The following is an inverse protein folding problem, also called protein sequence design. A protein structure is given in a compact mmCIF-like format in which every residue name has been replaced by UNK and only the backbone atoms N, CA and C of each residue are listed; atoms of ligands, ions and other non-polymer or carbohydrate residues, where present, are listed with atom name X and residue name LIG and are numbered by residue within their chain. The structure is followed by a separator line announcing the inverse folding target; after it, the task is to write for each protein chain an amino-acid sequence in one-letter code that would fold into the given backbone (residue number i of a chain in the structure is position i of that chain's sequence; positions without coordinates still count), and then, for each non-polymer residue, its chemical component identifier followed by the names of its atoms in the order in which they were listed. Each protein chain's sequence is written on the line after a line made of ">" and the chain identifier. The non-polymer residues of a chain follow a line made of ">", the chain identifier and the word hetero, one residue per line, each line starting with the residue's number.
data_IF_995601975377
#
_entry.id   IF_995601975377
#
_cell.length_a   1.000
_cell.length_b   1.000
_cell.length_c   1.000
_cell.angle_alpha   90.00
_cell.angle_beta   90.00
_cell.angle_gamma   90.00
#
_symmetry.space_group_name_H-M   'P 1'
#
loop_
_entity.id
_entity.type
_entity.pdbx_description
1 polymer ?
#
# COMPACT_ATOMS: atom_id res chain seq x y z
N UNK A 1 -24.02 -9.64 1.90
CA UNK A 1 -24.91 -8.04 2.61
C UNK A 1 -24.05 -7.13 3.03
N UNK A 2 -24.67 -6.03 2.12
CA UNK A 2 -23.87 -4.92 2.35
C UNK A 2 -24.39 -4.08 3.53
N UNK A 3 -24.14 -3.77 4.89
CA UNK A 3 -24.66 -3.22 5.78
C UNK A 3 -24.21 -1.92 5.24
N UNK A 4 -25.53 -1.12 5.56
CA UNK A 4 -25.65 0.68 5.56
C UNK A 4 -24.55 0.83 6.42
N UNK A 5 -23.71 1.77 5.95
CA UNK A 5 -22.71 2.41 7.18
C UNK A 5 -23.16 3.07 8.00
N UNK A 6 -23.04 2.80 9.05
CA UNK A 6 -23.60 3.14 10.69
C UNK A 6 -22.93 4.56 10.65
N UNK A 7 -23.68 5.90 10.87
CA UNK A 7 -23.14 6.96 11.08
C UNK A 7 -22.14 7.34 12.12
N UNK A 8 -21.08 7.94 12.09
CA UNK A 8 -20.14 8.54 13.49
C UNK A 8 -21.04 8.85 14.55
N UNK A 9 -20.33 9.06 15.74
CA UNK A 9 -21.27 9.58 17.05
C UNK A 9 -21.13 10.60 16.87
N UNK A 10 -21.70 11.86 16.87
CA UNK A 10 -21.61 12.95 17.41
C UNK A 10 -20.73 13.64 17.87
N UNK A 11 -19.81 12.71 19.18
CA UNK A 11 -19.05 12.84 19.80
C UNK A 11 -17.73 12.97 19.15
N UNK A 12 -17.84 11.84 18.20
CA UNK A 12 -16.59 11.73 16.95
C UNK A 12 -16.51 12.31 16.07
N UNK A 13 -17.67 12.69 15.54
CA UNK A 13 -17.79 14.24 14.43
C UNK A 13 -16.88 15.43 15.42
N UNK A 14 -17.32 15.62 16.30
CA UNK A 14 -17.05 16.92 16.78
C UNK A 14 -15.00 16.74 17.13
N UNK A 15 -14.80 15.78 17.70
CA UNK A 15 -13.48 15.69 17.93
C UNK A 15 -12.69 15.46 16.64
N UNK A 16 -13.08 15.18 15.47
CA UNK A 16 -12.76 14.99 14.03
C UNK A 16 -12.84 16.34 13.96
N UNK A 17 -13.49 17.12 13.97
CA UNK A 17 -13.50 18.80 13.46
C UNK A 17 -12.64 20.02 13.94
N UNK A 18 -12.71 19.11 15.67
CA UNK A 18 -11.73 19.97 16.57
C UNK A 18 -10.21 19.79 16.47
N UNK A 19 -9.55 18.24 15.86
CA UNK A 19 -8.65 18.09 15.37
C UNK A 19 -8.54 18.94 14.11
N UNK A 20 -9.15 19.19 13.22
CA UNK A 20 -9.18 19.94 11.62
C UNK A 20 -8.66 21.39 12.22
N UNK A 21 -9.96 22.02 13.22
CA UNK A 21 -9.65 23.42 13.70
C UNK A 21 -8.37 23.85 14.07
N UNK A 22 -8.08 22.98 14.94
CA UNK A 22 -6.04 22.95 15.50
C UNK A 22 -5.40 23.32 14.94
N UNK A 23 -5.41 22.00 14.08
CA UNK A 23 -4.76 21.90 12.36
C UNK A 23 -4.32 23.06 11.73
N UNK A 24 -5.60 23.69 10.83
CA UNK A 24 -5.87 25.02 10.41
C UNK A 24 -5.32 26.02 11.08
N UNK A 25 -5.86 26.19 12.42
CA UNK A 25 -5.06 27.44 13.13
C UNK A 25 -3.51 27.93 13.03
N UNK A 26 -3.27 26.10 13.87
CA UNK A 26 -1.85 25.69 14.22
C UNK A 26 -0.60 26.17 13.26
N UNK A 27 -1.16 25.67 11.84
CA UNK A 27 -0.93 25.48 10.12
C UNK A 27 -1.06 26.82 9.62
N UNK A 28 -1.96 28.36 10.19
CA UNK A 28 -1.74 29.01 9.37
C UNK A 28 -2.12 29.09 8.19
N UNK A 29 -2.84 27.82 7.69
CA UNK A 29 -3.65 27.54 6.30
C UNK A 29 -4.90 28.16 6.16
N UNK A 30 -5.20 28.53 5.09
CA UNK A 30 -6.44 29.35 4.63
C UNK A 30 -7.26 28.78 4.90
N UNK A 31 -7.73 27.20 4.43
CA UNK A 31 -8.48 26.63 4.39
C UNK A 31 -7.89 24.79 4.64
N UNK A 32 -8.49 24.15 5.55
CA UNK A 32 -8.06 22.64 5.66
C UNK A 32 -9.45 21.82 5.74
N UNK A 33 -9.82 20.83 5.15
CA UNK A 33 -10.63 19.62 4.88
C UNK A 33 -9.83 18.78 5.41
N UNK A 34 -11.20 17.86 6.27
CA UNK A 34 -10.89 16.54 6.54
C UNK A 34 -12.09 15.91 6.21
N UNK A 35 -12.08 14.33 5.83
CA UNK A 35 -12.72 13.48 5.79
C UNK A 35 -12.36 11.78 6.20
N UNK A 36 -13.38 11.46 6.56
CA UNK A 36 -13.25 9.57 6.67
C UNK A 36 -13.96 9.13 5.99
N UNK A 37 -13.25 7.91 5.79
CA UNK A 37 -14.44 6.52 4.33
C UNK A 37 -14.37 5.48 5.73
N UNK A 38 -15.61 4.69 5.72
CA UNK A 38 -15.60 3.46 6.57
C UNK A 38 -16.23 2.33 5.93
N UNK A 39 -15.84 1.43 5.41
CA UNK A 39 -16.49 0.22 4.68
C UNK A 39 -17.16 0.55 3.15
N UNK A 40 -15.45 1.15 2.53
CA UNK A 40 -15.73 1.59 1.11
C UNK A 40 -16.99 3.03 0.99
N UNK A 41 -17.09 3.65 2.56
CA UNK A 41 -18.23 5.12 2.18
C UNK A 41 -17.67 5.87 3.12
N UNK A 42 -17.65 7.41 2.11
CA UNK A 42 -17.77 8.39 3.00
C UNK A 42 -18.64 8.78 4.37
N UNK A 43 -17.96 8.67 5.64
CA UNK A 43 -18.80 8.66 6.49
C UNK A 43 -18.81 9.99 7.13
N UNK A 44 -17.73 10.39 7.08
CA UNK A 44 -17.81 12.39 7.47
C UNK A 44 -16.63 12.71 6.35
N UNK A 45 -17.49 14.42 6.12
CA UNK A 45 -16.34 14.95 6.04
C UNK A 45 -16.69 16.53 6.60
N UNK A 46 -15.80 17.29 6.50
CA UNK A 46 -15.84 18.46 7.27
C UNK A 46 -14.83 19.69 7.04
N UNK A 47 -14.56 21.01 7.10
CA UNK A 47 -13.55 21.76 6.81
C UNK A 47 -13.99 23.04 7.87
N UNK A 48 -12.83 23.32 8.24
CA UNK A 48 -12.44 24.92 8.61
C UNK A 48 -11.40 25.94 7.35
N UNK A 49 -11.70 27.14 8.05
CA UNK A 49 -11.21 28.10 7.14
C UNK A 49 -12.68 28.61 5.98
N UNK A 50 -11.62 29.02 4.93
CA UNK A 50 -12.38 29.89 3.85
C UNK A 50 -13.05 28.55 2.52
N UNK A 51 -13.59 27.59 2.71
CA UNK A 51 -13.78 25.99 1.73
C UNK A 51 -15.03 26.28 1.19
N UNK A 52 -15.55 26.63 -0.01
CA UNK A 52 -16.82 26.24 -0.66
C UNK A 52 -17.41 25.01 0.00
N UNK A 53 -16.92 24.20 -0.54
CA UNK A 53 -17.72 22.52 0.19
C UNK A 53 -16.70 21.54 0.53
N UNK A 54 -16.57 20.90 1.81
CA UNK A 54 -15.90 20.19 2.07
C UNK A 54 -15.33 18.96 1.22
N UNK A 55 -16.69 18.13 0.65
CA UNK A 55 -17.00 17.45 0.09
C UNK A 55 -16.26 17.42 -1.48
N UNK A 56 -16.31 18.86 -2.27
CA UNK A 56 -16.64 19.25 -4.06
C UNK A 56 -15.58 20.53 -4.16
N UNK A 57 -14.80 20.83 -3.01
CA UNK A 57 -13.96 21.46 -3.46
C UNK A 57 -12.57 21.42 -3.83
N UNK A 58 -11.81 20.78 -5.15
CA UNK A 58 -10.84 20.19 -5.45
C UNK A 58 -9.48 21.37 -4.69
N UNK A 59 -8.23 20.55 -4.17
CA UNK A 59 -7.16 20.91 -3.84
C UNK A 59 -6.14 20.09 -4.42
N UNK A 60 -4.71 20.49 -4.94
CA UNK A 60 -3.76 19.64 -5.71
C UNK A 60 -3.37 18.92 -4.47
N UNK A 61 -3.26 17.80 -5.32
CA UNK A 61 -2.81 16.53 -4.32
C UNK A 61 -1.30 15.98 -4.54
N UNK A 62 -0.84 16.64 -5.31
CA UNK A 62 0.63 16.20 -5.26
C UNK A 62 1.07 15.01 -5.44
N UNK A 63 1.82 14.66 -4.73
CA UNK A 63 3.10 13.03 -4.71
C UNK A 63 1.59 12.19 -4.42
N UNK A 64 0.71 12.26 -3.89
CA UNK A 64 -0.63 11.24 -4.50
C UNK A 64 -0.95 10.76 -5.59
N UNK A 65 -0.67 11.81 -6.79
CA UNK A 65 -0.50 11.27 -7.75
C UNK A 65 0.21 9.74 -8.17
N UNK A 66 1.13 9.75 -7.75
CA UNK A 66 2.23 8.91 -7.72
C UNK A 66 1.51 7.42 -7.76
N UNK A 67 0.53 7.45 -6.58
CA UNK A 67 -0.28 6.00 -6.72
C UNK A 67 -1.08 5.49 -7.56
N UNK A 68 -1.93 6.22 -8.30
CA UNK A 68 -2.86 6.44 -9.42
C UNK A 68 -1.52 6.03 -10.42
N UNK A 69 -0.56 6.49 -10.61
CA UNK A 69 0.47 6.53 -12.04
C UNK A 69 0.94 5.11 -11.59
N UNK A 70 1.04 4.80 -10.48
CA UNK A 70 1.57 3.18 -9.71
C UNK A 70 0.24 2.59 -10.12
N UNK A 71 -1.10 2.40 -9.86
CA UNK A 71 -1.97 1.25 -10.32
C UNK A 71 -1.85 1.62 -12.20
N UNK A 72 -2.03 2.52 -12.57
CA UNK A 72 -1.27 1.62 -14.01
C UNK A 72 -0.81 1.13 -14.30
N UNK A 73 0.68 1.30 -14.29
CA UNK A 73 1.87 0.59 -14.55
C UNK A 73 1.42 -1.22 -13.76
N UNK A 74 0.81 -1.50 -12.69
CA UNK A 74 0.70 -2.81 -12.22
C UNK A 74 -0.50 -3.15 -13.23
N UNK A 75 -1.87 -2.22 -13.76
CA UNK A 75 -2.36 -2.75 -14.71
C UNK A 75 -1.83 -3.21 -15.61
N UNK A 76 -0.89 -2.61 -16.44
CA UNK A 76 -0.22 -3.39 -17.95
C UNK A 76 0.39 -4.16 -17.39
N UNK A 77 0.90 -4.70 -16.37
CA UNK A 77 1.45 -5.85 -16.02
C UNK A 77 0.84 -6.82 -15.46
N UNK A 78 -0.63 -6.72 -14.92
CA UNK A 78 -1.84 -7.61 -14.78
C UNK A 78 -2.00 -8.10 -16.08
N UNK A 79 -2.20 -7.37 -17.15
CA UNK A 79 -2.53 -7.29 -18.47
C UNK A 79 -1.45 -8.14 -19.31
N UNK A 80 -0.53 -8.12 -18.84
CA UNK A 80 0.67 -8.96 -19.51
C UNK A 80 1.89 -8.04 -20.47
N UNK A 81 1.65 -6.86 -20.47
CA UNK A 81 1.84 -6.22 -21.52
C UNK A 81 3.52 -5.72 -21.00
N UNK A 82 3.86 -6.05 -20.06
CA UNK A 82 5.30 -5.92 -19.20
C UNK A 82 5.33 -6.60 -17.71
N UNK A 83 6.84 -6.64 -17.53
CA UNK A 83 7.01 -7.55 -16.19
C UNK A 83 7.69 -6.69 -15.56
N UNK A 84 7.24 -6.84 -14.05
CA UNK A 84 8.31 -5.65 -12.95
C UNK A 84 9.61 -5.82 -12.91
N UNK A 85 9.79 -7.01 -13.11
CA UNK A 85 11.53 -6.92 -13.51
C UNK A 85 12.35 -6.76 -14.64
N UNK A 86 11.43 -6.82 -15.79
CA UNK A 86 11.53 -6.08 -17.09
C UNK A 86 12.67 -4.87 -16.85
N UNK A 87 13.99 -4.53 -16.95
CA UNK A 87 14.63 -3.23 -17.04
C UNK A 87 13.74 -2.07 -18.29
N UNK A 88 13.74 -1.12 -17.65
CA UNK A 88 12.90 0.07 -18.23
C UNK A 88 13.03 0.03 -19.13
N UNK A 89 14.18 0.47 -20.17
CA UNK A 89 15.12 0.49 -21.13
C UNK A 89 14.43 -0.78 -22.31
N UNK A 90 13.44 -1.78 -21.59
CA UNK A 90 13.51 -2.71 -22.74
C UNK A 90 11.70 -2.31 -23.29
N UNK A 91 11.24 -1.43 -22.78
CA UNK A 91 9.71 -0.70 -23.12
C UNK A 91 10.10 0.98 -23.64
N UNK A 92 10.66 1.73 -23.06
CA UNK A 92 11.41 3.10 -22.83
C UNK A 92 12.55 3.08 -23.14
N UNK A 93 13.25 3.19 -24.49
CA UNK A 93 14.93 2.81 -24.47
C UNK A 93 15.18 4.68 -24.58
N UNK A 94 16.97 4.57 -24.20
CA UNK A 94 17.66 5.87 -24.31
C UNK A 94 17.36 6.35 -22.85
N UNK A 95 16.98 5.87 -22.12
CA UNK A 95 16.53 6.83 -20.79
C UNK A 95 18.22 7.05 -19.84
N UNK A 96 18.73 6.39 -20.30
CA UNK A 96 20.05 6.21 -19.44
C UNK A 96 19.72 5.62 -18.15
N UNK A 97 18.98 4.88 -17.64
CA UNK A 97 18.81 4.35 -16.66
C UNK A 97 19.03 3.24 -16.15
N UNK A 98 20.13 2.13 -17.41
CA UNK A 98 20.39 1.04 -17.42
C UNK A 98 19.77 0.10 -17.08
N UNK A 99 19.98 -0.69 -16.22
CA UNK A 99 19.44 -2.08 -15.90
C UNK A 99 18.07 -1.94 -14.49
N UNK A 100 18.05 -0.79 -14.32
CA UNK A 100 16.95 0.08 -13.16
C UNK A 100 15.24 -0.94 -14.02
N UNK A 101 14.85 -1.71 -13.39
CA UNK A 101 13.77 -2.37 -13.26
C UNK A 101 12.17 -1.24 -13.38
N UNK A 102 11.34 -1.90 -13.55
CA UNK A 102 10.06 -0.85 -13.27
C UNK A 102 9.84 -1.31 -11.88
N UNK A 103 9.82 -2.63 -11.03
CA UNK A 103 9.57 -2.42 -9.69
C UNK A 103 10.43 -1.53 -8.63
N UNK A 104 11.30 -1.41 -9.37
CA UNK A 104 12.89 -0.41 -8.82
C UNK A 104 12.27 1.01 -8.60
N UNK A 105 11.80 1.33 -9.68
CA UNK A 105 11.10 3.09 -10.16
C UNK A 105 10.06 3.04 -9.43
N UNK A 106 8.62 1.93 -8.83
CA UNK A 106 8.11 2.19 -8.09
C UNK A 106 7.83 2.43 -6.80
N UNK A 107 9.21 1.67 -6.45
CA UNK A 107 9.45 1.33 -5.08
C UNK A 107 10.86 2.68 -4.80
N UNK A 108 11.17 3.17 -5.88
CA UNK A 108 12.06 4.37 -5.52
C UNK A 108 13.47 3.79 -4.95
N UNK A 109 13.75 2.96 -5.38
CA UNK A 109 14.78 1.70 -5.41
C UNK A 109 16.06 2.00 -6.94
N UNK A 110 15.34 2.41 -7.43
CA UNK A 110 16.31 2.39 -8.81
C UNK A 110 17.45 3.69 -9.18
N UNK A 111 17.53 4.49 -8.06
CA UNK A 111 18.89 4.99 -7.66
C UNK A 111 18.67 5.90 -8.49
N UNK A 112 17.87 6.67 -9.06
CA UNK A 112 17.45 8.18 -9.59
C UNK A 112 17.69 9.26 -8.93
N UNK A 113 17.98 10.51 -8.84
CA UNK A 113 17.87 11.52 -8.92
C UNK A 113 16.75 11.97 -8.17
N UNK A 114 16.24 12.90 -6.96
CA UNK A 114 14.82 13.17 -6.41
C UNK A 114 14.49 13.30 -7.20
N UNK A 115 15.56 14.99 -7.73
CA UNK A 115 14.70 16.09 -8.71
C UNK A 115 15.05 16.32 -9.59
N UNK A 116 14.69 16.59 -11.01
CA UNK A 116 14.97 17.11 -12.34
C UNK A 116 15.96 17.75 -11.50
N UNK A 117 16.98 18.45 -13.19
CA UNK A 117 17.64 19.66 -12.78
C UNK A 117 17.23 20.77 -12.77
N UNK A 118 18.12 22.15 -12.36
CA UNK A 118 17.01 23.47 -12.30
C UNK A 118 16.81 23.90 -13.70
N UNK A 119 16.13 24.58 -13.82
CA UNK A 119 14.95 25.48 -12.85
C UNK A 119 14.46 24.31 -12.33
N UNK A 120 13.62 25.05 -10.76
CA UNK A 120 12.65 24.27 -10.00
C UNK A 120 11.38 24.09 -10.78
N UNK A 121 11.00 22.97 -11.03
CA UNK A 121 10.21 22.31 -12.11
C UNK A 121 8.54 22.73 -11.28
N UNK A 122 8.23 22.29 -10.25
CA UNK A 122 7.18 22.84 -9.48
C UNK A 122 6.31 24.43 -9.88
N UNK A 123 7.44 25.18 -9.99
CA UNK A 123 7.16 26.64 -10.49
C UNK A 123 7.88 27.48 -11.74
N UNK A 124 8.13 26.21 -12.71
CA UNK A 124 8.20 26.58 -13.79
C UNK A 124 7.61 25.59 -14.71
N UNK A 125 6.80 26.10 -16.26
CA UNK A 125 5.60 25.63 -16.79
C UNK A 125 6.36 24.14 -17.85
N UNK A 126 5.82 23.52 -17.43
CA UNK A 126 6.41 22.09 -17.96
C UNK A 126 6.75 22.23 -19.60
N UNK A 127 5.81 23.12 -20.49
CA UNK A 127 6.46 22.82 -21.93
C UNK A 127 7.82 23.76 -22.18
N UNK A 128 8.65 23.72 -20.98
CA UNK A 128 10.04 24.34 -21.62
C UNK A 128 10.93 22.95 -20.79
N UNK A 129 9.94 21.70 -20.81
CA UNK A 129 11.05 20.85 -20.71
C UNK A 129 9.96 19.40 -21.11
N UNK A 130 10.45 19.69 -22.92
CA UNK A 130 9.23 19.06 -23.99
C UNK A 130 9.83 17.76 -23.63
N UNK A 131 11.03 16.96 -23.39
CA UNK A 131 11.56 15.54 -23.33
C UNK A 131 11.89 15.06 -22.31
N UNK A 132 12.13 13.87 -22.52
CA UNK A 132 13.11 13.11 -21.22
C UNK A 132 14.46 13.64 -21.33
N UNK A 133 14.97 13.61 -22.03
CA UNK A 133 16.33 14.28 -21.66
C UNK A 133 16.69 15.92 -20.67
N UNK A 134 15.61 16.25 -20.97
CA UNK A 134 15.60 17.99 -20.27
C UNK A 134 15.11 17.53 -18.78
N UNK A 135 14.71 16.42 -18.38
CA UNK A 135 14.36 15.59 -16.77
C UNK A 135 15.06 15.06 -16.60
N UNK A 136 16.17 14.40 -17.41
CA UNK A 136 16.87 13.32 -16.29
C UNK A 136 18.03 14.36 -16.25
N UNK A 137 18.27 14.92 -17.10
CA UNK A 137 19.84 15.37 -17.51
C UNK A 137 21.03 14.58 -17.88
N UNK A 138 22.16 14.47 -17.94
CA UNK A 138 23.44 14.38 -18.45
C UNK A 138 23.57 12.76 -17.61
N UNK A 139 22.95 12.92 -15.84
CA UNK A 139 23.44 11.75 -14.70
C UNK A 139 22.16 11.38 -14.10
N UNK A 140 21.30 10.69 -14.47
CA UNK A 140 20.03 10.65 -14.17
C UNK A 140 20.07 9.87 -12.48
N UNK A 141 21.25 8.73 -12.67
CA UNK A 141 21.35 7.68 -11.65
C UNK A 141 22.31 8.38 -10.64
N UNK A 142 22.31 8.36 -9.36
CA UNK A 142 22.80 9.13 -8.49
C UNK A 142 23.34 7.80 -7.29
N UNK A 143 22.84 7.01 -7.56
CA UNK A 143 23.03 5.37 -6.29
C UNK A 143 23.03 4.28 -7.16
N UNK A 144 23.76 3.23 -6.89
CA UNK A 144 23.11 1.86 -7.67
C UNK A 144 21.94 1.60 -7.55
N UNK A 145 21.53 1.02 -8.52
CA UNK A 145 19.84 0.39 -8.54
C UNK A 145 19.93 -0.52 -7.72
N UNK A 146 18.84 -1.11 -6.88
CA UNK A 146 18.57 -1.96 -6.25
C UNK A 146 18.93 -1.68 -4.23
N UNK A 147 19.93 -0.68 -4.23
CA UNK A 147 20.65 -0.53 -3.33
C UNK A 147 20.02 0.57 -1.78
N UNK A 148 19.45 1.38 -2.39
CA UNK A 148 18.79 2.58 -1.53
C UNK A 148 17.78 2.79 -1.83
N UNK A 149 16.62 2.96 -0.94
CA UNK A 149 15.78 4.01 -1.25
C UNK A 149 15.97 5.39 -0.78
N UNK A 150 15.52 5.83 -2.02
CA UNK A 150 15.69 7.12 -2.89
C UNK A 150 14.44 8.09 -3.09
N UNK A 151 13.41 8.35 -2.96
CA UNK A 151 12.41 9.18 -3.25
C UNK A 151 12.82 9.80 -4.26
N UNK A 152 12.06 9.87 -5.66
CA UNK A 152 12.51 10.38 -7.10
C UNK A 152 11.10 10.56 -7.59
N UNK A 153 11.04 12.18 -7.78
CA UNK A 153 10.03 12.52 -8.81
C UNK A 153 10.10 11.92 -10.15
N UNK A 154 11.76 12.10 -11.07
CA UNK A 154 12.09 11.69 -12.32
C UNK A 154 11.39 9.87 -12.11
N UNK A 155 11.59 9.44 -11.19
CA UNK A 155 11.17 7.97 -11.54
C UNK A 155 10.03 7.85 -12.04
N UNK A 156 8.96 8.86 -11.56
CA UNK A 156 7.54 8.75 -11.76
C UNK A 156 6.85 9.59 -12.96
N UNK A 157 7.90 10.48 -13.71
CA UNK A 157 8.05 10.83 -15.16
C UNK A 157 8.13 9.37 -16.04
N UNK A 158 8.99 8.96 -15.55
CA UNK A 158 9.41 7.72 -16.48
C UNK A 158 8.28 6.62 -16.26
N UNK A 159 7.57 6.37 -14.98
CA UNK A 159 6.72 5.69 -15.50
C UNK A 159 5.56 5.82 -16.07
N UNK A 160 4.72 7.62 -15.67
CA UNK A 160 3.77 8.02 -16.76
C UNK A 160 4.46 7.66 -18.11
N UNK A 161 5.42 8.09 -18.46
CA UNK A 161 6.08 8.15 -20.14
C UNK A 161 6.03 6.72 -20.44
N UNK A 162 6.10 5.38 -19.39
CA UNK A 162 6.03 4.30 -20.08
C UNK A 162 4.68 3.81 -20.10
N UNK A 163 3.89 4.10 -19.29
CA UNK A 163 2.08 4.43 -19.54
C UNK A 163 1.92 4.82 -20.90
N UNK A 164 2.41 5.84 -21.39
CA UNK A 164 1.44 6.38 -22.55
C UNK A 164 2.54 5.98 -23.64
N UNK A 165 3.76 5.34 -23.33
CA UNK A 165 4.11 4.44 -24.42
C UNK A 165 3.74 2.93 -24.56
N UNK A 166 3.33 2.34 -23.67
CA UNK A 166 2.48 1.49 -24.23
C UNK A 166 1.15 1.18 -23.93
N UNK A 167 0.33 2.16 -23.50
CA UNK A 167 -0.79 2.26 -24.04
C UNK A 167 -1.49 2.87 -25.43
N UNK A 168 -0.48 4.07 -26.04
CA UNK A 168 -0.34 4.48 -27.26
C UNK A 168 -1.50 5.76 -27.00
N UNK A 169 -1.70 6.36 -25.81
CA UNK A 169 -2.12 7.52 -25.61
C UNK A 169 -1.33 8.47 -24.41
N UNK A 170 -1.50 9.66 -24.11
CA UNK A 170 -1.31 10.13 -23.13
C UNK A 170 -1.47 9.50 -21.48
N UNK A 171 -0.84 9.41 -20.68
CA UNK A 171 -0.84 9.01 -19.11
C UNK A 171 -2.31 9.47 -18.67
N UNK A 172 -2.62 11.01 -19.16
CA UNK A 172 -3.71 11.69 -18.53
C UNK A 172 -5.24 10.48 -19.03
N UNK A 173 -4.95 10.45 -20.04
CA UNK A 173 -6.32 9.77 -20.84
C UNK A 173 -6.35 8.29 -20.86
N UNK A 174 -5.15 8.06 -20.29
CA UNK A 174 -4.70 6.53 -19.34
C UNK A 174 -5.50 6.34 -18.13
N UNK A 175 -5.38 7.35 -17.20
CA UNK A 175 -5.62 7.85 -15.89
C UNK A 175 -7.38 7.84 -15.74
N UNK A 176 -7.58 8.83 -16.90
CA UNK A 176 -9.01 9.12 -16.89
C UNK A 176 -9.62 8.06 -17.04
N UNK A 177 -9.68 7.40 -18.38
CA UNK A 177 -10.04 6.11 -18.70
C UNK A 177 -10.30 4.99 -18.10
N UNK A 178 -9.22 4.85 -17.23
CA UNK A 178 -8.83 3.39 -16.76
C UNK A 178 -8.94 3.67 -15.22
N UNK A 179 -8.93 4.72 -14.61
CA UNK A 179 -8.81 4.93 -13.18
C UNK A 179 -10.04 5.59 -12.60
N UNK A 180 -10.48 6.71 -13.40
CA UNK A 180 -11.07 7.75 -12.62
C UNK A 180 -12.09 7.50 -12.59
N UNK A 181 -12.70 7.03 -14.15
CA UNK A 181 -14.30 7.04 -14.97
C UNK A 181 -14.69 5.44 -13.90
N UNK A 182 -13.81 4.48 -14.34
CA UNK A 182 -14.35 3.30 -13.43
C UNK A 182 -14.65 3.66 -11.74
N UNK A 183 -14.03 4.22 -10.98
CA UNK A 183 -14.21 4.31 -9.93
C UNK A 183 -15.18 5.83 -9.22
N UNK A 184 -15.35 6.48 -10.33
CA UNK A 184 -16.78 7.48 -10.31
C UNK A 184 -15.84 8.42 -10.01
N UNK A 185 -14.73 8.74 -9.73
CA UNK A 185 -14.20 9.77 -9.47
C UNK A 185 -13.83 10.96 -10.47
N UNK A 186 -15.26 11.52 -10.56
CA UNK A 186 -15.11 12.41 -11.31
C UNK A 186 -14.95 14.67 -11.26
N UNK A 187 -14.72 14.20 -9.91
CA UNK A 187 -13.63 15.41 -9.46
C UNK A 187 -12.24 15.71 -8.91
N UNK A 188 -11.88 14.31 -9.82
CA UNK A 188 -10.50 14.08 -10.01
C UNK A 188 -9.51 14.70 -11.40
N UNK A 189 -8.85 15.63 -11.45
CA UNK A 189 -8.73 15.91 -12.86
C UNK A 189 -7.28 16.10 -12.74
N UNK A 190 -6.86 17.04 -14.12
CA UNK A 190 -5.30 17.72 -14.51
C UNK A 190 -4.89 18.91 -14.29
N UNK A 191 -6.47 19.58 -14.50
CA UNK A 191 -6.98 21.17 -14.17
C UNK A 191 -7.62 21.33 -13.45
N UNK A 192 -7.77 22.42 -12.57
CA UNK A 192 -8.47 23.02 -11.82
C UNK A 192 -9.97 22.69 -12.49
N UNK A 193 -10.80 22.31 -11.99
CA UNK A 193 -12.76 22.54 -11.99
C UNK A 193 -13.31 23.17 -10.79
N UNK A 194 -14.07 24.15 -11.06
CA UNK A 194 -14.74 25.12 -9.75
C UNK A 194 -15.55 23.98 -9.21
N UNK A 195 -15.89 23.96 -7.94
CA UNK A 195 -14.91 24.99 -7.13
C UNK A 195 -13.49 24.20 -6.67
N UNK A 196 -12.38 25.10 -6.71
CA UNK A 196 -11.31 24.82 -6.37
C UNK A 196 -10.79 25.94 -5.42
N UNK A 197 -10.01 25.23 -4.32
CA UNK A 197 -9.23 26.43 -3.65
C UNK A 197 -8.03 26.84 -4.60
N UNK A 198 -7.55 28.14 -4.06
CA UNK A 198 -6.70 28.98 -4.51
C UNK A 198 -5.47 28.62 -3.31
N UNK A 199 -3.84 28.19 -3.95
CA UNK A 199 -2.92 28.17 -3.48
C UNK A 199 -2.46 29.25 -2.90
N UNK A 200 -1.60 29.39 -1.60
CA UNK A 200 -1.43 29.99 -0.78
C UNK A 200 0.76 29.77 -0.32
N UNK A 201 1.23 30.25 -0.15
CA UNK A 201 2.51 30.52 0.44
C UNK A 201 1.69 31.97 1.71
N UNK A 202 2.58 31.06 2.87
CA UNK A 202 2.28 32.26 3.92
C UNK A 202 3.56 32.54 4.45
N UNK A 203 3.34 33.74 4.86
CA UNK A 203 4.50 34.97 4.68
C UNK A 203 5.50 34.58 6.44
N UNK A 204 6.94 33.81 6.54
CA UNK A 204 7.41 33.34 7.79
C UNK A 204 7.40 34.22 8.99
N UNK A 205 6.89 35.52 8.64
CA UNK A 205 7.35 36.65 9.93
C UNK A 205 6.15 37.08 9.49
N UNK A 206 4.91 37.03 9.16
CA UNK A 206 3.80 37.95 9.30
C UNK A 206 2.39 36.77 8.70
N UNK A 207 1.72 37.37 9.50
CA UNK A 207 0.25 36.23 8.95
C UNK A 207 -0.25 37.31 7.57
N UNK A 208 0.58 37.13 6.26
CA UNK A 208 -0.05 37.47 5.21
C UNK A 208 0.02 36.47 3.99
N UNK A 209 -0.68 36.13 3.31
CA UNK A 209 -0.60 35.27 2.57
C UNK A 209 0.11 35.85 1.06
N UNK A 210 0.93 34.81 0.20
CA UNK A 210 1.52 35.53 -0.91
C UNK A 210 0.79 34.18 -1.81
N UNK A 211 0.01 34.68 -3.31
CA UNK A 211 -0.56 33.83 -3.87
C UNK A 211 0.60 32.95 -4.47
N UNK A 212 -0.05 31.61 -4.50
CA UNK A 212 1.57 30.63 -5.67
C UNK A 212 0.72 30.36 -6.98
N UNK A 213 1.91 30.34 -7.66
CA UNK A 213 1.53 30.12 -9.21
C UNK A 213 0.99 28.69 -9.45
N UNK A 214 0.02 28.48 -10.46
CA UNK A 214 -0.79 26.62 -10.89
C UNK A 214 -0.30 26.69 -11.93
N UNK A 215 1.08 26.00 -12.27
CA UNK A 215 2.09 24.98 -13.39
C UNK A 215 0.91 23.60 -14.08
N UNK A 216 1.04 23.93 -15.33
CA UNK A 216 1.35 22.49 -15.34
C UNK A 216 2.27 21.99 -15.96
N UNK A 217 2.47 20.97 -15.37
CA UNK A 217 3.61 20.18 -15.25
C UNK A 217 4.06 19.42 -15.94
N UNK A 218 3.44 18.95 -17.29
CA UNK A 218 4.28 18.65 -18.54
C UNK A 218 4.59 17.26 -18.07
N UNK A 219 5.59 16.99 -18.74
CA UNK A 219 6.25 15.68 -18.38
C UNK A 219 6.14 15.10 -17.02
N UNK A 220 6.83 16.05 -16.22
CA UNK A 220 6.54 15.86 -14.79
C UNK A 220 4.85 15.75 -13.70
N UNK A 221 4.07 15.85 -15.23
CA UNK A 221 2.46 15.60 -14.39
C UNK A 221 2.34 14.14 -13.74
N UNK A 222 2.95 12.93 -14.01
CA UNK A 222 2.42 11.82 -13.36
C UNK A 222 3.09 11.60 -11.80
N UNK A 223 4.27 12.63 -11.75
CA UNK A 223 4.43 13.01 -10.01
C UNK A 223 3.74 13.49 -9.11
N UNK A 224 2.93 14.23 -9.89
CA UNK A 224 2.14 16.03 -9.04
C UNK A 224 1.08 16.42 -9.27
N UNK A 225 0.88 16.29 -10.48
CA UNK A 225 -0.32 17.20 -11.27
C UNK A 225 -1.73 17.07 -10.81
N UNK A 226 -2.11 16.09 -9.89
CA UNK A 226 -3.65 16.24 -10.35
C UNK A 226 -3.91 17.03 -9.18
N UNK A 227 -5.22 17.41 -9.60
CA UNK A 227 -6.47 18.09 -8.06
C UNK A 227 -7.58 17.31 -8.02
N UNK A 228 -8.08 16.91 -6.87
CA UNK A 228 -8.85 15.89 -6.49
C UNK A 228 -9.58 16.94 -5.64
N UNK A 229 -10.70 16.00 -4.64
CA UNK A 229 -11.35 16.49 -3.90
C UNK A 229 -11.39 15.34 -2.51
N UNK A 230 -12.09 15.79 -1.52
CA UNK A 230 -11.96 14.54 -0.79
C UNK A 230 -12.94 13.52 -0.47
N UNK A 231 -13.94 14.11 -0.89
CA UNK A 231 -14.96 12.71 -1.81
C UNK A 231 -14.32 11.65 -2.71
N UNK A 232 -13.74 12.34 -3.66
CA UNK A 232 -13.04 11.13 -4.62
C UNK A 232 -11.55 10.62 -4.06
N UNK A 233 -10.71 10.99 -3.17
CA UNK A 233 -10.02 10.89 -2.46
C UNK A 233 -10.36 9.55 -1.69
N UNK A 234 -11.12 9.67 -0.83
CA UNK A 234 -12.16 8.65 0.04
C UNK A 234 -12.64 7.40 -1.10
N UNK A 235 -12.57 7.57 -2.23
CA UNK A 235 -13.19 6.36 -3.05
C UNK A 235 -12.03 6.02 -3.59
N UNK A 236 -10.78 6.54 -3.81
CA UNK A 236 -9.55 5.90 -4.03
C UNK A 236 -9.13 5.26 -2.87
N UNK A 237 -9.31 5.94 -1.74
CA UNK A 237 -9.07 5.21 -0.12
C UNK A 237 -9.70 3.37 -0.24
N UNK A 238 -10.95 3.63 -0.68
CA UNK A 238 -11.72 2.59 -0.80
C UNK A 238 -11.48 1.38 -1.88
N UNK A 239 -10.62 1.84 -2.37
CA UNK A 239 -10.31 1.18 -4.06
C UNK A 239 -8.79 0.39 -3.31
N UNK A 240 -7.70 0.96 -2.78
CA UNK A 240 -7.03 0.31 -1.94
C UNK A 240 -6.86 -0.20 -0.42
N UNK A 241 -7.94 -0.41 -0.33
CA UNK A 241 -8.94 -0.84 0.71
C UNK A 241 -8.95 -2.82 0.02
N UNK A 242 -9.64 -2.90 -1.26
CA UNK A 242 -10.01 -4.04 -1.34
C UNK A 242 -9.98 -4.66 -2.90
N UNK A 243 -9.14 -3.42 -3.72
CA UNK A 243 -9.41 -3.97 -5.29
C UNK A 243 -10.50 -3.18 -5.86
N UNK A 244 -10.53 -3.42 -7.07
CA UNK A 244 -11.49 -3.42 -8.21
C UNK A 244 -11.10 -4.06 -9.33
N UNK A 245 -12.05 -5.37 -9.65
CA UNK A 245 -11.92 -6.00 -10.89
C UNK A 245 -11.73 -4.86 -11.78
N UNK A 246 -12.54 -4.11 -12.40
CA UNK A 246 -12.57 -2.82 -13.64
C UNK A 246 -11.23 -2.01 -13.27
N UNK A 247 -10.28 -1.77 -12.25
CA UNK A 247 -9.10 -0.74 -11.97
C UNK A 247 -7.98 -1.97 -11.90
N UNK A 248 -7.71 -2.58 -10.71
CA UNK A 248 -7.05 -3.72 -10.03
C UNK A 248 -7.51 -4.69 -9.33
N UNK A 249 -7.11 -6.19 -9.54
CA UNK A 249 -7.46 -6.82 -8.74
C UNK A 249 -6.97 -6.84 -7.06
N UNK A 250 -7.75 -7.29 -6.60
CA UNK A 250 -7.53 -7.25 -4.53
C UNK A 250 -6.32 -7.37 -4.55
N UNK A 251 -5.33 -8.62 -5.12
CA UNK A 251 -4.65 -8.84 -5.20
C UNK A 251 -3.29 -8.75 -5.43
N UNK A 252 -3.25 -7.90 -6.62
CA UNK A 252 -2.52 -6.84 -7.51
C UNK A 252 -2.33 -5.55 -5.74
N UNK A 253 -3.59 -5.02 -5.64
CA UNK A 253 -3.35 -3.57 -4.54
C UNK A 253 -2.72 -4.48 -3.46
N UNK A 254 -2.80 -5.87 -2.63
CA UNK A 254 -2.21 -6.19 -1.91
C UNK A 254 -0.96 -6.29 -1.74
N UNK A 255 -0.23 -6.43 -3.15
CA UNK A 255 0.77 -6.94 -3.67
C UNK A 255 1.74 -5.46 -3.72
N UNK A 256 0.65 -3.83 -4.22
CA UNK A 256 1.35 -2.52 -3.66
C UNK A 256 1.44 -2.24 -2.31
N UNK A 257 0.90 -2.75 -2.00
CA UNK A 257 0.28 -2.15 -0.25
C UNK A 257 1.98 -3.25 0.66
N UNK A 258 2.44 -4.20 0.20
CA UNK A 258 3.47 -4.86 0.75
C UNK A 258 5.04 -4.12 0.27
N UNK A 259 5.26 -4.51 1.52
CA UNK A 259 7.14 -3.47 1.79
C UNK A 259 7.88 -4.05 0.64
N UNK A 260 8.23 -3.24 -0.55
CA UNK A 260 8.87 -3.35 -1.92
C UNK A 260 10.58 -2.61 -1.17
N UNK A 261 10.60 -1.87 -0.66
CA UNK A 261 11.65 -0.95 -0.38
C UNK A 261 12.22 -0.94 1.02
N UNK A 262 13.60 -1.23 1.51
CA UNK A 262 13.64 -1.22 3.10
C UNK A 262 13.27 0.14 3.50
N UNK A 263 13.01 0.38 4.64
CA UNK A 263 12.56 1.60 5.25
C UNK A 263 14.18 2.50 5.75
N UNK A 264 14.44 3.26 5.60
CA UNK A 264 15.51 4.65 5.40
C UNK A 264 16.01 4.19 6.97
N UNK A 265 17.21 4.62 6.63
CA UNK A 265 18.18 3.93 7.63
C UNK A 265 18.19 4.51 8.85
N UNK A 266 17.30 5.35 9.10
CA UNK A 266 17.23 6.33 10.56
C UNK A 266 16.21 6.18 10.90
N UNK A 267 14.60 5.16 9.94
CA UNK A 267 13.05 5.02 10.31
C UNK A 267 13.05 3.93 10.11
N UNK A 268 12.59 2.95 10.90
CA UNK A 268 11.87 2.01 10.92
C UNK A 268 10.59 1.67 10.83
N UNK A 269 10.21 2.94 11.55
CA UNK A 269 8.32 2.87 11.24
C UNK A 269 8.03 3.37 10.01
N UNK A 270 8.48 3.60 9.01
CA UNK A 270 8.43 3.99 7.78
C UNK A 270 8.88 2.74 6.93
N UNK A 271 7.95 2.37 5.49
CA UNK A 271 8.30 1.99 4.47
C UNK A 271 7.77 2.53 2.91
N UNK A 272 8.29 1.63 2.23
CA UNK A 272 7.59 2.04 0.48
C UNK A 272 7.10 0.54 -0.37
N UNK A 273 5.87 0.99 -0.65
CA UNK A 273 5.55 -0.64 -1.85
C UNK A 273 5.95 -0.22 -3.09
N UNK A 274 4.91 -0.21 -4.31
CA UNK A 274 4.94 0.16 -5.13
C UNK A 274 3.98 1.07 -5.56
N UNK A 275 4.27 2.14 -5.34
CA UNK A 275 3.61 3.62 -5.15
C UNK A 275 2.55 3.61 -4.16
N UNK A 276 3.08 2.95 -2.86
CA UNK A 276 2.27 3.58 -1.82
C UNK A 276 3.49 3.78 -0.79
N UNK A 277 3.02 4.40 0.26
CA UNK A 277 3.73 4.96 1.46
C UNK A 277 3.51 4.20 2.41
N UNK A 278 4.34 3.20 3.54
CA UNK A 278 3.97 2.24 3.95
C UNK A 278 4.05 3.22 5.55
N UNK A 279 3.35 3.56 6.77
CA UNK A 279 3.86 4.02 8.25
C UNK A 279 2.99 2.89 9.08
N UNK A 280 3.94 2.75 9.96
CA UNK A 280 3.85 2.12 11.33
C UNK A 280 3.02 3.12 12.46
N UNK A 281 2.34 3.48 13.32
CA UNK A 281 1.75 4.44 14.36
C UNK A 281 0.54 3.48 14.93
N UNK A 282 0.69 4.03 16.07
CA UNK A 282 0.06 3.15 17.32
C UNK A 282 -0.40 1.72 17.62
N UNK A 283 0.74 0.63 16.90
CA UNK A 283 0.46 -0.52 16.24
C UNK A 283 -0.52 -1.02 15.34
N UNK A 284 -0.35 0.19 14.07
CA UNK A 284 -1.31 -0.25 12.97
C UNK A 284 -0.49 0.09 12.17
N UNK A 285 -1.12 -0.49 10.62
CA UNK A 285 0.26 -0.11 9.88
C UNK A 285 -1.06 0.93 8.63
N UNK A 286 -0.42 2.11 8.06
CA UNK A 286 -1.12 2.87 7.38
C UNK A 286 -0.22 3.08 6.14
N UNK A 287 -1.43 3.05 5.26
CA UNK A 287 -1.39 2.38 3.97
C UNK A 287 -1.51 3.76 3.19
N UNK A 288 -0.83 4.62 2.08
CA UNK A 288 -1.34 6.09 1.24
C UNK A 288 0.04 6.70 0.94
N UNK A 289 -0.72 7.93 0.50
CA UNK A 289 0.81 8.65 0.40
C UNK A 289 0.60 10.33 1.04
N UNK A 290 1.53 10.77 1.47
CA UNK A 290 1.34 12.14 1.53
C UNK A 290 1.48 13.14 -0.07
N UNK A 291 1.37 14.28 -0.05
CA UNK A 291 1.15 14.72 -0.79
C UNK A 291 2.20 16.71 -0.68
N UNK A 292 2.51 17.35 -1.73
CA UNK A 292 3.19 18.65 -1.51
C UNK A 292 3.52 19.16 -2.44
N UNK A 293 3.02 20.43 -3.13
CA UNK A 293 3.30 20.96 -4.24
C UNK A 293 2.85 22.43 -3.70
N UNK A 294 3.87 23.74 -4.30
CA UNK A 294 3.58 25.11 -4.14
C UNK A 294 2.03 25.15 -3.84
N UNK A 295 1.49 25.98 -2.79
CA UNK A 295 0.04 26.09 -2.39
C UNK A 295 -0.60 25.34 -1.81
N UNK A 296 -0.19 23.70 -1.49
CA UNK A 296 -1.03 22.99 -1.41
C UNK A 296 -0.11 21.60 -0.24
N UNK A 297 -0.64 21.14 0.52
CA UNK A 297 -0.35 19.93 1.12
C UNK A 297 -1.76 18.92 1.11
N UNK A 298 -1.58 17.87 1.11
CA UNK A 298 -2.53 16.66 1.20
C UNK A 298 -1.98 15.60 2.44
N UNK A 299 -2.46 14.65 2.73
CA UNK A 299 -2.62 13.62 2.85
C UNK A 299 -3.87 12.64 3.14
N UNK A 300 -3.30 11.23 2.51
CA UNK A 300 -4.38 10.00 2.48
C UNK A 300 -3.62 9.22 3.33
N UNK A 301 -4.68 8.74 3.99
CA UNK A 301 -4.19 7.25 4.92
C UNK A 301 -5.04 6.42 4.81
N UNK A 302 -4.91 5.03 5.16
CA UNK A 302 -6.02 4.15 5.43
C UNK A 302 -5.67 3.09 5.98
N UNK A 303 -5.97 2.72 7.08
CA UNK A 303 -6.02 1.26 7.72
C UNK A 303 -6.89 0.17 7.22
N UNK A 304 -5.90 -0.81 7.14
CA UNK A 304 -7.10 -1.63 6.10
C UNK A 304 -7.55 -2.65 7.57
N UNK A 305 -6.95 -2.95 8.66
CA UNK A 305 -7.20 -3.96 9.73
C UNK A 305 -8.53 -3.07 10.28
N UNK A 306 -8.70 -1.54 10.29
CA UNK A 306 -9.34 -0.55 11.06
C UNK A 306 -10.77 -0.49 9.98
N UNK A 307 -10.63 -0.65 8.62
CA UNK A 307 -11.52 -0.36 7.95
C UNK A 307 -11.71 1.04 7.87
N UNK A 308 -10.72 1.79 7.80
CA UNK A 308 -10.97 3.24 8.52
C UNK A 308 -9.89 3.97 7.41
N UNK A 309 -10.53 5.30 6.67
CA UNK A 309 -9.48 5.60 5.94
C UNK A 309 -9.85 6.85 6.37
N UNK A 310 -8.71 8.27 6.00
CA UNK A 310 -8.75 9.23 5.89
C UNK A 310 -8.04 10.35 4.89
N UNK A 311 -8.59 11.44 4.91
CA UNK A 311 -8.03 12.43 3.69
C UNK A 311 -7.62 14.06 4.75
N UNK A 312 -6.55 14.70 4.36
CA UNK A 312 -6.77 15.91 4.63
C UNK A 312 -6.21 16.67 3.37
N UNK A 313 -6.57 17.97 3.32
CA UNK A 313 -6.52 18.77 2.16
C UNK A 313 -6.13 20.22 2.83
N UNK A 314 -5.30 20.65 2.34
CA UNK A 314 -5.12 22.12 2.78
C UNK A 314 -4.43 22.85 1.44
N UNK A 315 -4.81 24.16 1.62
CA UNK A 315 -4.37 25.32 0.34
C UNK A 315 -2.89 25.96 1.22
N UNK A 316 -1.96 25.57 1.51
CA UNK A 316 -1.09 26.14 1.98
C UNK A 316 0.23 25.34 1.56
N UNK A 317 1.33 26.04 1.34
CA UNK A 317 3.03 25.37 0.89
C UNK A 317 3.41 24.62 1.91
N UNK A 318 3.35 25.29 3.16
CA UNK A 318 3.24 24.70 4.12
C UNK A 318 3.15 25.19 5.53
N UNK A 319 3.46 24.61 6.77
CA UNK A 319 1.97 24.57 7.76
C UNK A 319 1.54 23.10 8.39
N UNK A 320 0.16 23.11 7.79
CA UNK A 320 -0.31 21.87 8.11
C UNK A 320 0.50 21.04 7.85
N UNK A 321 0.65 19.60 8.93
CA UNK A 321 1.02 18.53 8.76
C UNK A 321 0.08 17.21 8.25
N UNK A 322 -0.04 17.42 6.99
CA UNK A 322 -1.68 16.53 6.52
C UNK A 322 -1.57 14.93 6.68
N UNK A 323 -0.32 14.68 6.70
CA UNK A 323 -0.07 13.20 7.12
C UNK A 323 -0.14 12.73 8.85
N UNK A 324 -0.13 13.73 9.36
CA UNK A 324 0.10 13.88 10.68
C UNK A 324 -1.39 13.80 11.12
N UNK A 325 -2.42 14.81 10.47
CA UNK A 325 -3.57 15.04 10.66
C UNK A 325 -4.30 14.18 9.59
N UNK A 326 -4.41 13.53 9.02
CA UNK A 326 -4.50 12.13 8.83
C UNK A 326 -4.71 10.80 9.88
N UNK A 327 -3.91 10.87 9.62
CA UNK A 327 -2.94 9.86 11.21
C UNK A 327 -4.11 9.59 12.35
N UNK A 328 -3.81 10.99 12.55
CA UNK A 328 -4.67 11.51 14.03
C UNK A 328 -6.00 11.46 13.67
N UNK A 329 -6.73 11.61 12.53
CA UNK A 329 -8.21 11.51 11.71
C UNK A 329 -8.61 9.65 12.19
N UNK A 330 -7.69 8.98 11.62
CA UNK A 330 -7.97 7.35 11.57
C UNK A 330 -7.66 6.90 13.53
N UNK A 331 -7.06 7.44 13.67
CA UNK A 331 -6.59 7.30 15.46
C UNK A 331 -8.04 7.73 16.31
N UNK A 332 -8.71 8.95 15.87
CA UNK A 332 -9.81 9.53 16.59
C UNK A 332 -10.98 8.28 16.09
N UNK A 333 -11.34 7.82 15.22
CA UNK A 333 -12.05 7.19 14.32
C UNK A 333 -11.97 5.68 14.81
N UNK A 334 -10.63 5.29 15.44
CA UNK A 334 -10.69 3.44 15.83
C UNK A 334 -10.40 3.54 17.38
N UNK A 335 -10.40 4.58 17.80
CA UNK A 335 -10.06 4.36 19.29
C UNK A 335 -11.71 4.70 19.62
N UNK A 336 -12.98 5.62 19.26
CA UNK A 336 -13.69 6.19 19.87
C UNK A 336 -14.94 5.06 19.50
N UNK A 337 -14.65 4.85 17.93
CA UNK A 337 -15.54 3.48 17.37
C UNK A 337 -15.10 1.99 17.20
N UNK A 338 -14.33 1.33 17.86
CA UNK A 338 -13.72 0.19 16.63
C UNK A 338 -14.59 -0.66 16.67
N UNK A 339 -13.75 -1.27 15.31
CA UNK A 339 -14.93 -2.34 14.78
C UNK A 339 -15.44 -3.58 15.57
N UNK A 340 -16.34 -3.59 15.75
CA UNK A 340 -16.95 -4.93 15.79
C UNK A 340 -16.23 -6.60 15.49
N UNK A 341 -15.73 -7.60 16.05
CA UNK A 341 -15.02 -8.45 15.28
C UNK A 341 -16.39 -9.44 15.36
N UNK A 342 -15.96 -10.09 14.25
CA UNK A 342 -16.86 -11.42 13.80
C UNK A 342 -17.95 -12.11 14.82
N UNK A 343 -18.88 -12.37 14.64
CA UNK A 343 -19.03 -13.29 16.29
C UNK A 343 -18.23 -14.47 15.66
N UNK A 344 -17.91 -15.18 16.64
CA UNK A 344 -17.35 -16.51 16.57
C UNK A 344 -18.98 -17.32 16.22
N UNK A 345 -18.17 -18.85 15.24
CA UNK A 345 -19.59 -19.38 14.49
C UNK A 345 -19.17 -20.67 14.28
N UNK A 346 -19.46 -21.76 15.08
CA UNK A 346 -18.87 -22.95 14.98
C UNK A 346 -18.60 -23.67 13.30
N UNK A 347 -17.73 -24.26 12.93
CA UNK A 347 -18.08 -24.87 11.52
C UNK A 347 -19.48 -25.70 11.73
N UNK A 348 -20.17 -25.39 10.19
CA UNK A 348 -21.46 -25.60 9.70
C UNK A 348 -21.83 -27.35 9.77
N UNK A 349 -20.84 -28.33 8.91
CA UNK A 349 -20.24 -29.64 9.59
C UNK A 349 -18.90 -29.83 9.70
N UNK A 350 -18.32 -30.63 10.68
CA UNK A 350 -16.70 -31.11 10.07
C UNK A 350 -16.61 -32.31 9.56
N UNK A 351 -16.02 -32.26 8.78
CA UNK A 351 -15.22 -32.96 7.88
C UNK A 351 -14.42 -34.32 9.34
N UNK A 352 -14.60 -35.46 9.60
CA UNK A 352 -13.50 -36.16 10.44
C UNK A 352 -12.21 -36.07 10.08
N UNK A 353 -11.76 -36.10 9.04
CA UNK A 353 -10.29 -35.98 8.73
C UNK A 353 -9.60 -34.79 9.14
N UNK A 354 -10.32 -33.53 8.96
CA UNK A 354 -8.99 -32.45 9.56
C UNK A 354 -9.03 -32.69 11.29
N UNK A 355 -10.50 -32.78 11.87
CA UNK A 355 -10.48 -33.30 13.45
C UNK A 355 -9.42 -33.96 13.77
N UNK A 356 -9.45 -35.15 13.19
CA UNK A 356 -8.12 -36.36 13.65
C UNK A 356 -6.82 -35.69 13.43
N UNK A 357 -6.32 -34.66 13.17
CA UNK A 357 -5.63 -33.67 13.16
C UNK A 357 -4.72 -32.68 14.31
N UNK A 358 -6.04 -32.65 14.74
CA UNK A 358 -6.46 -31.41 16.14
C UNK A 358 -5.26 -31.80 17.12
N UNK A 359 -5.28 -31.05 18.23
CA UNK A 359 -4.45 -31.27 19.49
C UNK A 359 -2.91 -31.10 19.53
N UNK A 360 -2.23 -31.84 20.36
CA UNK A 360 -0.73 -31.73 20.30
C UNK A 360 0.11 -32.30 19.67
N UNK A 361 1.21 -31.39 19.04
CA UNK A 361 1.93 -32.26 18.35
C UNK A 361 3.31 -31.52 18.38
N UNK A 362 4.87 -32.50 18.60
CA UNK A 362 6.07 -32.19 18.73
C UNK A 362 6.95 -32.24 17.90
N UNK A 363 7.21 -31.18 17.20
CA UNK A 363 8.67 -30.68 16.65
C UNK A 363 10.19 -31.33 18.01
N UNK A 364 10.63 -31.88 17.71
CA UNK A 364 11.33 -32.29 18.97
C UNK A 364 11.02 -32.73 20.38
N UNK A 365 11.41 -31.89 21.26
CA UNK A 365 10.85 -31.71 22.44
C UNK A 365 9.84 -30.56 22.67
N UNK A 366 9.64 -29.59 21.46
CA UNK A 366 8.92 -28.35 21.59
C UNK A 366 7.51 -28.46 20.95
N UNK A 367 6.59 -27.87 22.02
CA UNK A 367 4.86 -28.53 21.87
C UNK A 367 4.41 -27.75 20.91
N UNK A 368 3.13 -28.13 19.79
CA UNK A 368 2.98 -27.31 19.09
C UNK A 368 1.42 -27.42 19.10
N UNK A 369 0.62 -26.50 19.06
CA UNK A 369 -0.77 -26.91 19.30
C UNK A 369 -1.57 -26.76 17.31
N UNK A 370 -2.37 -27.60 17.24
CA UNK A 370 -2.98 -27.91 15.64
C UNK A 370 -4.57 -27.52 15.91
N UNK A 371 -5.03 -26.45 15.55
CA UNK A 371 -6.49 -26.46 15.60
C UNK A 371 -7.24 -26.14 14.00
N UNK A 372 -8.30 -26.62 14.00
CA UNK A 372 -9.10 -26.53 12.97
C UNK A 372 -9.94 -25.07 13.19
N UNK A 373 -9.92 -24.03 11.87
CA UNK A 373 -10.29 -23.02 11.97
C UNK A 373 -11.81 -23.35 11.39
N UNK A 374 -12.50 -21.36 11.49
CA UNK A 374 -14.15 -22.06 11.25
C UNK A 374 -14.42 -21.73 9.54
N UNK A 375 -13.42 -21.59 8.63
CA UNK A 375 -13.31 -21.26 7.57
C UNK A 375 -12.80 -22.79 6.87
N UNK A 376 -12.77 -23.73 7.79
CA UNK A 376 -12.03 -25.11 7.49
C UNK A 376 -10.46 -25.32 6.99
N UNK A 377 -10.05 -24.19 7.25
CA UNK A 377 -8.46 -24.10 7.57
C UNK A 377 -7.55 -24.69 8.60
N UNK A 378 -6.50 -25.24 8.63
CA UNK A 378 -5.95 -25.44 9.97
C UNK A 378 -4.70 -24.31 10.43
N UNK A 379 -4.86 -23.91 11.56
CA UNK A 379 -3.57 -23.00 12.39
C UNK A 379 -2.85 -24.60 13.43
N UNK A 380 -1.78 -24.23 13.34
CA UNK A 380 -0.24 -24.33 14.00
C UNK A 380 0.88 -23.85 14.48
N UNK A 381 0.46 -23.33 16.08
CA UNK A 381 0.86 -22.34 16.80
C UNK A 381 1.46 -23.31 17.99
N UNK A 382 2.87 -22.61 18.44
CA UNK A 382 3.62 -23.02 20.01
C UNK A 382 2.63 -22.93 20.88
N UNK A 383 2.72 -23.90 21.43
CA UNK A 383 1.88 -23.87 23.26
C UNK A 383 2.95 -23.31 23.80
N UNK A 384 3.54 -22.25 24.18
CA UNK A 384 4.31 -21.71 24.44
C UNK A 384 5.60 -20.89 24.37
N UNK A 385 5.72 -19.55 24.40
CA UNK A 385 6.84 -19.05 24.12
C UNK A 385 6.27 -18.32 22.61
N UNK A 386 7.61 -17.69 21.84
CA UNK A 386 7.40 -17.34 20.59
C UNK A 386 7.74 -18.41 19.97
N UNK A 387 7.31 -18.67 18.72
CA UNK A 387 7.94 -19.46 17.94
C UNK A 387 6.98 -19.95 15.86
N UNK A 388 7.59 -20.80 15.37
CA UNK A 388 7.37 -20.69 14.11
C UNK A 388 5.91 -21.47 14.02
N UNK A 389 4.42 -20.17 13.95
CA UNK A 389 3.66 -20.55 13.66
C UNK A 389 3.05 -20.35 12.07
N UNK A 390 1.93 -20.49 11.48
CA UNK A 390 1.16 -20.29 10.04
C UNK A 390 -0.66 -21.06 10.37
N UNK A 391 -1.54 -20.49 9.52
CA UNK A 391 -2.35 -20.59 9.01
C UNK A 391 -2.67 -21.01 7.60
N UNK A 392 -2.82 -22.56 7.69
CA UNK A 392 -2.77 -23.24 6.44
C UNK A 392 -4.50 -23.37 5.80
N UNK A 393 -4.31 -23.34 4.98
CA UNK A 393 -5.74 -24.02 3.76
C UNK A 393 -5.62 -25.38 3.04
N UNK A 394 -6.46 -26.18 3.01
CA UNK A 394 -6.34 -27.49 1.88
C UNK A 394 -6.03 -27.26 0.77
N UNK A 395 -5.77 -27.69 -0.23
CA UNK A 395 -5.49 -28.24 -0.90
C UNK A 395 -6.16 -29.29 -1.56
N UNK A 396 -6.05 -29.36 -3.25
CA UNK A 396 -7.40 -30.30 -3.83
C UNK A 396 -6.67 -31.17 -3.84
N UNK A 397 -5.17 -31.99 -3.52
CA UNK A 397 -4.25 -33.17 -3.43
C UNK A 397 -3.82 -33.75 -2.52
N UNK A 398 -4.85 -33.31 -1.63
CA UNK A 398 -5.41 -33.35 0.79
C UNK A 398 -3.75 -33.10 1.28
N UNK A 399 -3.26 -32.39 0.62
CA UNK A 399 -1.80 -31.31 1.36
C UNK A 399 -2.75 -29.74 1.79
N UNK A 400 -1.78 -28.92 2.53
CA UNK A 400 -2.01 -27.58 3.21
C UNK A 400 -1.26 -26.73 2.92
N UNK A 401 -1.02 -25.21 2.36
CA UNK A 401 -1.00 -24.46 1.75
C UNK A 401 -0.62 -23.26 3.26
N UNK A 402 0.35 -23.17 3.36
CA UNK A 402 0.87 -22.06 4.23
C UNK A 402 0.22 -20.67 4.09
N UNK A 403 -0.69 -19.96 4.84
CA UNK A 403 -0.82 -18.53 4.51
C UNK A 403 -0.37 -17.26 4.72
N UNK A 404 0.46 -17.81 6.28
CA UNK A 404 1.63 -16.65 6.94
C UNK A 404 2.34 -17.11 7.85
N UNK A 405 2.90 -15.95 8.33
CA UNK A 405 4.22 -16.70 9.81
C UNK A 405 5.20 -16.69 8.78
N UNK A 406 5.88 -18.21 9.63
CA UNK A 406 7.42 -18.87 9.22
C UNK A 406 6.74 -19.98 7.79
N UNK A 407 5.86 -20.24 7.60
CA UNK A 407 5.83 -21.34 6.41
C UNK A 407 4.45 -20.49 5.47
N UNK A 408 4.76 -19.44 5.60
CA UNK A 408 4.05 -18.70 3.94
C UNK A 408 4.51 -19.45 3.19
N UNK A 409 3.45 -19.93 1.86
CA UNK A 409 3.90 -20.37 0.83
C UNK A 409 4.58 -21.94 0.66
N UNK A 410 4.65 -22.38 2.01
CA UNK A 410 5.41 -23.79 2.21
C UNK A 410 4.23 -24.85 2.45
N UNK A 411 3.98 -26.32 2.36
CA UNK A 411 2.79 -27.35 1.86
C UNK A 411 3.26 -28.47 3.23
N UNK A 412 2.14 -28.22 4.10
CA UNK A 412 1.87 -29.14 5.24
C UNK A 412 1.46 -30.41 4.60
N UNK A 413 2.57 -31.57 4.56
CA UNK A 413 1.52 -32.81 4.18
C UNK A 413 1.09 -33.84 5.39
N UNK A 414 -0.31 -34.45 5.72
CA UNK A 414 -0.35 -35.29 6.25
C UNK A 414 0.47 -36.56 6.40
N UNK A 415 1.20 -37.62 6.78
CA UNK A 415 1.78 -38.94 6.11
C UNK A 415 0.77 -39.58 7.32
N UNK A 416 0.25 -40.89 6.80
CA UNK A 416 -0.56 -42.33 6.81
C UNK A 416 -0.17 -43.19 7.48
N UNK A 417 -0.10 -44.19 8.64
CA UNK A 417 0.06 -45.78 8.11
C UNK A 417 -0.38 -46.00 7.40
N UNK A 418 -0.07 -47.86 6.94
CA UNK A 418 -1.27 -48.75 6.33
C UNK A 418 -2.36 -48.69 6.83
N UNK A 419 -2.59 -48.90 8.09
CA UNK A 419 -3.58 -48.60 8.85
C UNK A 419 -4.72 -47.13 8.49
N UNK A 420 -4.30 -46.16 8.07
CA UNK A 420 -4.93 -44.96 8.03
C UNK A 420 -4.89 -44.03 8.68
N UNK A 421 -4.05 -44.21 10.21
CA UNK A 421 -3.90 -43.40 11.13
C UNK A 421 -2.75 -42.53 10.87
N UNK A 422 -2.94 -41.37 11.26
CA UNK A 422 -1.66 -40.32 11.25
C UNK A 422 -0.46 -40.83 11.61
N UNK A 423 0.76 -40.89 10.52
CA UNK A 423 2.37 -40.80 11.52
C UNK A 423 2.67 -39.76 12.08
N UNK A 424 2.71 -38.87 10.93
CA UNK A 424 3.59 -37.57 11.35
C UNK A 424 2.87 -36.37 10.58
N UNK A 425 3.50 -35.10 10.90
CA UNK A 425 2.78 -34.25 9.83
C UNK A 425 4.44 -33.85 9.06
N UNK A 426 4.30 -33.86 7.78
CA UNK A 426 5.73 -33.11 7.18
C UNK A 426 5.50 -31.84 6.75
N UNK A 427 6.48 -30.72 6.98
CA UNK A 427 6.45 -29.16 6.88
C UNK A 427 7.93 -29.08 6.44
N UNK A 428 8.27 -29.13 5.48
CA UNK A 428 9.41 -28.91 4.24
C UNK A 428 10.78 -29.99 5.00
N UNK A 429 11.43 -29.14 6.11
CA UNK A 429 12.09 -30.90 6.57
C UNK A 429 12.23 -30.28 8.22
N UNK A 430 10.97 -30.43 8.55
CA UNK A 430 10.46 -30.22 9.91
C UNK A 430 9.19 -31.59 10.12
N UNK A 431 9.74 -32.46 10.41
CA UNK A 431 8.64 -33.61 11.37
C UNK A 431 8.28 -33.18 12.41
N UNK A 432 6.68 -33.19 12.84
CA UNK A 432 6.05 -33.10 13.81
C UNK A 432 5.43 -34.36 13.81
N UNK A 433 5.47 -34.92 15.46
CA UNK A 433 5.03 -36.38 16.00
C UNK A 433 3.85 -36.04 16.75
N UNK A 434 2.93 -36.77 17.19
CA UNK A 434 2.21 -36.65 18.36
C UNK A 434 2.83 -37.21 19.50
N UNK A 435 4.14 -38.07 20.12
CA UNK A 435 4.96 -37.76 21.15
C UNK A 435 6.23 -36.75 20.89
N UNK A 436 6.50 -36.40 22.17
CA UNK A 436 7.91 -35.44 21.84
C UNK A 436 9.02 -36.46 21.85
N UNK A 437 9.98 -35.94 20.88
CA UNK A 437 11.36 -36.62 20.38
C UNK A 437 12.51 -36.10 21.01
N UNK A 438 14.10 -36.87 21.23
CA UNK A 438 14.78 -36.43 21.50
C UNK A 438 16.02 -37.05 20.40
N UNK A 439 17.51 -36.48 20.51
CA UNK A 439 17.91 -36.94 19.30
C UNK A 439 18.84 -38.11 19.12
N UNK A 440 18.44 -38.85 20.06
CA UNK A 440 18.72 -40.52 20.30
C UNK A 440 16.93 -41.12 19.59
N UNK A 441 16.09 -40.26 19.46
CA UNK A 441 14.87 -41.09 18.92
C UNK A 441 15.09 -41.46 17.56
N UNK A 442 14.29 -42.50 17.01
CA UNK A 442 13.56 -43.07 15.71
C UNK A 442 12.51 -41.51 15.07
N UNK A 443 13.22 -40.85 14.31
CA UNK A 443 11.99 -40.05 13.38
C UNK A 443 11.55 -40.81 12.31
N UNK A 444 10.20 -40.14 12.43
CA UNK A 444 9.79 -40.57 11.19
C UNK A 444 10.04 -39.86 9.98
N UNK A 445 10.49 -40.69 8.46
CA UNK A 445 11.13 -39.93 7.70
C UNK A 445 12.16 -40.22 7.83
N UNK A 446 12.81 -40.46 8.78
CA UNK A 446 14.10 -40.99 8.79
C UNK A 446 15.61 -39.80 8.92
N UNK A 447 16.64 -40.05 9.39
CA UNK A 447 18.25 -39.21 8.80
C UNK A 447 18.26 -40.15 7.16
N UNK A 448 18.55 -39.41 6.70
CA UNK A 448 19.17 -39.55 5.26
C UNK A 448 20.77 -39.93 5.55
N UNK A 449 20.83 -41.13 5.75
CA UNK A 449 22.35 -41.91 6.04
C UNK A 449 23.33 -41.36 4.95
N UNK A 450 22.76 -41.42 3.59
CA UNK A 450 23.60 -40.85 2.73
C UNK A 450 24.06 -39.55 2.17
N UNK A 451 23.09 -38.58 3.49
CA UNK A 451 23.46 -37.06 2.75
C UNK A 451 22.86 -36.60 1.81
N UNK A 452 22.90 -35.36 1.71
CA UNK A 452 22.29 -34.90 0.39
C UNK A 452 23.31 -35.45 -0.70
N UNK A 453 22.53 -36.20 -2.12
CA UNK A 453 22.97 -36.98 -3.42
C UNK A 453 22.85 -35.83 -4.21
N UNK A 454 23.61 -35.71 -5.12
CA UNK A 454 23.49 -34.20 -6.25
C UNK A 454 24.46 -33.58 -5.86
N UNK A 455 25.09 -33.14 -7.39
CA UNK A 455 25.50 -31.62 -7.74
C UNK A 455 24.29 -30.26 -6.77
N UNK A 456 25.23 -29.67 -6.33
CA UNK A 456 24.32 -28.87 -6.02
C UNK A 456 23.71 -28.02 -7.26
N UNK A 457 22.34 -27.50 -6.51
CA UNK A 457 21.48 -27.30 -8.05
C UNK A 457 21.82 -25.62 -8.22
N UNK A 458 22.65 -25.18 -9.58
CA UNK A 458 23.27 -23.65 -9.29
C UNK A 458 21.44 -23.08 -9.61
N UNK A 459 21.03 -22.31 -9.06
CA UNK A 459 20.00 -21.23 -9.35
C UNK A 459 20.40 -20.35 -10.00
N UNK A 460 19.82 -20.77 -11.72
CA UNK A 460 20.09 -19.50 -12.70
C UNK A 460 19.38 -18.59 -13.15
#
# INVERSE_FOLDING_TARGET
>A
MTSTPVPLLPTTERSLLHRIAVGQSEGRTPSLVGAVARSGRLVWADAWGDVASATDTQYRVGSITKTFTAVLVMRLRDEGLLDLDDPLEKHLPDTGVGDATIAQLLSHTAGLAAEPPAPWWERTPGELRPGLPDVLGEHPLVHPSGRVHHYSNTGYTLLGSLVSAVRGVPWEEALRTEILEPLDMRRTTSQPVVPYAEGWAVHPWADVLLPESVEDLGLMAPAGQLWSTAADLCRFASFLAGGDERVLSADSVREMCTPAAPPAAENWDGGYGLGVQLVRQDGRTLIGHSGSIPGFVAGLWLSVDDDVAAVVLANATSGPHPGVLAADLVRIVTEAEPRFPEPWRPLPESDAAPLSLTGSWYWGTYAYGLKVLADGGVELQPLRGAGRGSRFRPLPDGTWLGLDGYYDGEVLRVVRREDGSVSHLDLGSFVFTREPYGPEDVVPGGVDEGGWRGAPRRFT
#
